data_IF_584291839153
#
_entry.id   IF_584291839153
#
_cell.length_a   1.000
_cell.length_b   1.000
_cell.length_c   1.000
_cell.angle_alpha   90.00
_cell.angle_beta   90.00
_cell.angle_gamma   90.00
#
_symmetry.space_group_name_H-M   'P 1'
#
loop_
_entity.id
_entity.type
_entity.pdbx_description
1 polymer ?
#
# COMPACT_ATOMS: atom_id res chain seq x y z
N UNK A 1 -0.53 -4.68 17.02
CA UNK A 1 0.03 -3.47 16.19
C UNK A 1 -0.08 -4.82 14.70
N UNK A 2 -1.00 -4.04 14.01
CA UNK A 2 -1.28 -5.13 12.40
C UNK A 2 -0.38 -4.70 11.54
N UNK A 3 0.30 -4.84 10.74
CA UNK A 3 1.33 -4.71 10.05
C UNK A 3 1.07 -4.98 8.66
N UNK A 4 0.90 -3.98 7.85
CA UNK A 4 0.66 -4.46 5.98
C UNK A 4 2.45 -4.13 5.52
N UNK A 5 2.61 -5.32 4.91
CA UNK A 5 4.01 -5.86 4.45
C UNK A 5 3.72 -5.78 2.88
N UNK A 6 4.48 -4.72 2.02
CA UNK A 6 4.55 -5.39 0.45
C UNK A 6 4.62 -6.59 0.58
N UNK A 7 4.74 -7.49 -0.79
CA UNK A 7 4.60 -8.94 -1.25
C UNK A 7 6.28 -8.78 -2.18
N UNK A 8 6.86 -7.39 -2.89
CA UNK A 8 7.63 -7.21 -3.32
C UNK A 8 8.19 -6.24 -3.05
N UNK A 9 10.24 -6.22 -3.46
CA UNK A 9 10.84 -4.66 -3.46
C UNK A 9 10.02 -4.03 -4.87
N UNK A 10 10.35 -2.56 -4.81
CA UNK A 10 9.18 -1.64 -4.90
C UNK A 10 9.98 -0.35 -4.30
N UNK A 11 9.17 0.33 -5.27
CA UNK A 11 9.67 2.31 -4.42
C UNK A 11 8.08 2.43 -4.28
N UNK A 12 7.78 2.92 -2.84
CA UNK A 12 6.53 3.78 -2.67
C UNK A 12 6.63 5.34 -4.13
N UNK A 13 5.29 5.16 -4.79
CA UNK A 13 4.34 5.83 -5.71
C UNK A 13 3.82 6.40 -4.87
N UNK A 14 3.08 6.22 -4.11
CA UNK A 14 1.74 7.18 -3.52
C UNK A 14 1.25 6.95 -2.41
N UNK A 15 0.89 7.09 -1.13
CA UNK A 15 0.20 6.80 0.04
C UNK A 15 -1.30 7.05 -0.35
N UNK A 16 -1.95 6.37 0.08
CA UNK A 16 -3.47 6.84 -0.38
C UNK A 16 -4.45 6.64 1.04
N UNK A 17 -3.68 6.40 2.28
CA UNK A 17 -4.33 7.06 3.50
C UNK A 17 -3.45 7.81 4.44
N UNK A 18 -3.98 8.39 5.46
CA UNK A 18 -3.51 9.39 6.20
C UNK A 18 -3.41 8.67 7.61
N UNK A 19 -3.24 9.44 9.00
CA UNK A 19 -2.90 8.84 9.98
C UNK A 19 -4.22 9.12 10.11
N UNK A 20 -5.17 8.39 10.81
CA UNK A 20 -6.62 8.43 11.79
C UNK A 20 -7.94 8.01 10.79
N UNK A 21 -7.20 7.72 9.39
CA UNK A 21 -8.58 7.45 8.71
C UNK A 21 -8.29 5.72 9.21
N UNK A 22 -9.62 5.33 8.70
CA UNK A 22 -10.47 3.94 9.26
C UNK A 22 -10.10 3.23 7.86
N UNK A 23 -9.60 1.97 7.82
CA UNK A 23 -8.90 1.25 6.91
C UNK A 23 -9.70 -0.30 7.25
N UNK A 24 -10.52 -0.77 5.93
CA UNK A 24 -11.50 -1.77 5.72
C UNK A 24 -10.64 -2.77 5.47
N UNK A 25 -11.13 -4.45 5.27
CA UNK A 25 -9.95 -5.37 4.86
C UNK A 25 -10.03 -5.33 3.22
N UNK A 26 -8.98 -5.24 2.61
CA UNK A 26 -8.75 -5.24 1.34
C UNK A 26 -8.63 -3.89 0.90
N UNK A 27 -8.50 -2.81 1.68
CA UNK A 27 -8.75 -1.54 0.87
C UNK A 27 -7.06 -1.49 0.86
N UNK A 28 -7.15 -0.73 -0.39
CA UNK A 28 -5.70 -0.26 -0.57
C UNK A 28 -5.09 1.37 0.10
N UNK A 29 -4.26 1.05 0.29
CA UNK A 29 -3.14 1.86 1.24
C UNK A 29 -2.44 2.73 0.56
N UNK A 30 -1.82 1.66 -0.55
CA UNK A 30 -0.60 2.49 -1.05
C UNK A 30 -0.56 2.11 -2.53
N UNK A 31 0.35 2.52 -3.19
CA UNK A 31 0.82 2.46 -4.43
C UNK A 31 2.02 2.24 -4.83
N UNK A 32 2.58 0.81 -4.88
CA UNK A 32 3.86 0.55 -5.10
C UNK A 32 4.32 0.69 -6.96
N UNK A 33 5.74 1.08 -7.12
CA UNK A 33 6.45 0.97 -8.24
C UNK A 33 7.50 0.06 -8.30
N UNK A 34 7.19 -0.90 -9.58
CA UNK A 34 8.39 -2.45 -9.66
C UNK A 34 8.32 -2.35 -11.31
N UNK A 35 9.52 -2.47 -11.69
CA UNK A 35 9.90 -2.89 -12.69
C UNK A 35 8.96 -2.04 -13.84
N UNK A 36 8.74 -1.19 -13.60
CA UNK A 36 7.65 0.22 -14.51
C UNK A 36 6.24 -0.64 -14.48
N UNK A 37 6.00 -1.62 -13.61
CA UNK A 37 4.61 -1.80 -13.04
C UNK A 37 4.00 -0.99 -11.62
N UNK A 38 2.94 -0.66 -11.83
CA UNK A 38 1.65 0.01 -10.50
C UNK A 38 1.00 -1.54 -10.33
N UNK A 39 1.46 -1.15 -8.70
CA UNK A 39 1.17 -2.53 -7.49
C UNK A 39 -0.01 -1.61 -6.43
N UNK A 40 -1.07 -2.07 -6.28
CA UNK A 40 -1.67 -1.81 -5.10
C UNK A 40 -1.25 -2.82 -3.74
N UNK A 41 -1.05 -1.89 -2.60
CA UNK A 41 -0.60 -2.55 -1.18
C UNK A 41 -2.13 -2.16 -0.39
N UNK A 42 -2.83 -3.47 -0.45
CA UNK A 42 -4.09 -3.67 0.73
C UNK A 42 -3.47 -4.18 1.87
N UNK A 43 -4.53 -4.05 3.14
CA UNK A 43 -4.41 -3.75 4.25
C UNK A 43 -4.94 -5.32 4.55
#
# INVERSE_FOLDING_TARGET
MKEIASMMAGVVLEILVKPGDDVTDGMEVAILESMKMQLPVQS
#
